data_IF_868800958948
#
_entry.id   IF_868800958948
#
_cell.length_a   1.000
_cell.length_b   1.000
_cell.length_c   1.000
_cell.angle_alpha   90.00
_cell.angle_beta   90.00
_cell.angle_gamma   90.00
#
_symmetry.space_group_name_H-M   'P 1'
#
loop_
_entity.id
_entity.type
_entity.pdbx_description
1 polymer ?
#
# COMPACT_ATOMS: atom_id res chain seq x y z
N UNK A 1 -2.36 22.03 5.84
CA UNK A 1 -3.43 21.01 5.64
C UNK A 1 -3.01 19.97 6.61
N UNK A 2 -2.90 20.05 7.49
CA UNK A 2 -3.25 19.13 8.66
C UNK A 2 -4.06 18.88 9.79
N UNK A 3 -4.31 18.04 10.61
CA UNK A 3 -5.06 18.17 11.41
C UNK A 3 -5.28 18.70 12.41
N UNK A 4 -6.83 19.44 12.25
CA UNK A 4 -6.41 20.62 13.21
C UNK A 4 -6.88 20.23 14.51
N UNK A 5 -6.82 20.84 15.86
CA UNK A 5 -7.43 20.57 16.76
C UNK A 5 -8.82 19.94 17.27
N UNK A 6 -9.44 20.28 16.27
CA UNK A 6 -11.16 20.40 16.17
C UNK A 6 -11.29 18.93 15.46
N UNK A 7 -10.56 18.59 14.48
CA UNK A 7 -10.72 17.53 14.23
C UNK A 7 -10.33 15.96 14.95
N UNK A 8 -8.88 16.54 15.39
CA UNK A 8 -8.83 15.49 16.57
C UNK A 8 -9.75 15.13 17.52
N UNK A 9 -10.10 16.64 18.04
CA UNK A 9 -11.26 16.30 19.15
C UNK A 9 -12.61 15.25 18.79
N UNK A 10 -13.06 15.66 17.21
CA UNK A 10 -14.06 15.22 16.66
C UNK A 10 -13.57 13.54 16.40
N UNK A 11 -12.59 13.14 16.13
CA UNK A 11 -11.64 11.68 16.00
C UNK A 11 -11.99 10.96 17.28
N UNK A 12 -11.61 11.73 18.09
CA UNK A 12 -11.98 10.92 19.63
C UNK A 12 -13.14 10.93 20.28
N UNK A 13 -14.30 11.93 19.78
CA UNK A 13 -15.43 11.74 20.35
C UNK A 13 -16.20 10.61 19.73
N UNK A 14 -15.73 10.51 18.24
CA UNK A 14 -16.35 9.66 17.45
C UNK A 14 -16.18 8.11 17.66
N UNK A 15 -14.85 7.85 17.80
CA UNK A 15 -13.76 6.85 18.29
C UNK A 15 -14.62 6.29 19.17
N UNK A 16 -14.89 6.83 20.15
CA UNK A 16 -15.44 6.57 21.64
C UNK A 16 -16.78 6.09 21.65
N UNK A 17 -17.73 6.67 20.63
CA UNK A 17 -18.40 6.29 20.14
C UNK A 17 -19.01 4.74 19.19
N UNK A 18 -17.31 4.24 19.34
CA UNK A 18 -17.58 2.97 18.43
C UNK A 18 -17.90 2.92 16.59
N UNK A 19 -17.86 4.35 16.30
CA UNK A 19 -17.68 4.62 14.89
C UNK A 19 -16.16 3.90 14.09
N UNK A 20 -16.56 3.37 13.02
CA UNK A 20 -15.55 2.91 12.34
C UNK A 20 -14.52 3.89 11.56
N UNK A 21 -13.43 3.40 11.40
CA UNK A 21 -12.58 4.66 10.81
C UNK A 21 -12.92 5.16 9.58
N UNK A 22 -13.87 4.16 8.67
CA UNK A 22 -14.50 4.74 7.82
C UNK A 22 -15.53 5.48 7.58
N UNK A 23 -16.63 5.42 8.81
CA UNK A 23 -17.56 6.48 9.15
C UNK A 23 -16.87 7.80 9.49
N UNK A 24 -15.88 7.55 10.00
CA UNK A 24 -15.49 8.93 10.81
C UNK A 24 -14.62 9.36 9.38
N UNK A 25 -13.85 8.90 8.58
CA UNK A 25 -13.52 9.69 7.67
C UNK A 25 -14.49 10.02 6.34
N UNK A 26 -15.64 9.75 6.56
CA UNK A 26 -16.91 10.80 5.72
C UNK A 26 -17.61 11.80 6.43
N UNK A 27 -17.21 11.77 7.72
CA UNK A 27 -17.80 13.00 8.75
C UNK A 27 -16.64 14.12 8.45
N UNK A 28 -15.29 13.91 8.61
CA UNK A 28 -13.96 14.51 8.80
C UNK A 28 -13.56 15.26 7.23
N UNK A 29 -13.73 14.34 6.01
CA UNK A 29 -13.06 14.94 4.59
C UNK A 29 -12.20 14.49 4.54
N UNK A 30 -11.22 13.27 4.98
CA UNK A 30 -10.38 12.80 5.02
C UNK A 30 -10.26 11.27 4.71
N UNK A 31 -9.33 10.66 4.08
CA UNK A 31 -9.18 9.07 3.61
C UNK A 31 -9.15 8.58 5.17
N UNK A 32 -9.99 6.91 4.56
CA UNK A 32 -9.92 5.75 5.57
C UNK A 32 -8.30 5.76 6.59
N UNK A 33 -7.51 5.88 5.14
CA UNK A 33 -5.60 5.57 5.73
C UNK A 33 -5.72 6.92 6.69
N UNK A 34 -5.89 7.93 6.34
CA UNK A 34 -6.01 9.17 7.15
C UNK A 34 -5.62 8.91 8.99
N UNK A 35 -7.02 8.61 8.60
CA UNK A 35 -7.91 8.41 10.07
C UNK A 35 -6.99 7.09 10.70
N UNK A 36 -6.85 5.65 10.00
CA UNK A 36 -5.95 4.94 10.73
C UNK A 36 -4.49 5.78 11.31
N UNK A 37 -3.80 6.14 9.89
CA UNK A 37 -2.90 6.74 10.48
C UNK A 37 -2.79 7.73 11.87
N UNK A 38 -3.78 8.34 11.54
CA UNK A 38 -4.04 9.42 13.19
C UNK A 38 -4.48 8.84 14.27
N UNK A 39 -4.93 7.70 14.31
CA UNK A 39 -5.67 6.83 15.39
C UNK A 39 -4.29 6.02 15.89
N UNK A 40 -3.71 5.27 15.33
CA UNK A 40 -2.21 5.03 15.41
C UNK A 40 -0.84 5.94 15.67
N UNK A 41 -1.10 7.25 15.71
CA UNK A 41 -0.55 7.90 16.68
C UNK A 41 -1.00 8.33 17.60
N UNK A 42 -1.99 8.65 17.98
CA UNK A 42 -2.53 8.88 19.36
C UNK A 42 -2.96 7.65 20.26
N UNK A 43 -2.40 6.64 19.84
CA UNK A 43 -2.70 4.80 20.34
C UNK A 43 -3.70 4.71 20.73
N UNK A 44 -4.80 4.97 19.83
CA UNK A 44 -6.36 4.75 20.04
C UNK A 44 -6.60 3.38 19.25
N UNK A 45 -5.92 2.25 19.44
CA UNK A 45 -6.06 1.22 19.25
C UNK A 45 -7.35 0.63 20.13
N UNK A 46 -8.48 0.37 18.55
CA UNK A 46 -9.81 -0.80 19.02
C UNK A 46 -8.89 -1.85 18.94
N UNK A 47 -9.30 -2.83 20.42
CA UNK A 47 -8.40 -4.14 20.20
C UNK A 47 -9.23 -5.11 18.84
N UNK A 48 -8.06 -5.64 17.79
CA UNK A 48 -8.50 -6.24 16.93
C UNK A 48 -9.71 -7.55 17.41
N UNK A 49 -10.65 -7.25 16.70
CA UNK A 49 -11.81 -8.46 16.44
C UNK A 49 -10.74 -9.06 15.43
N UNK A 50 -10.86 -10.40 15.89
CA UNK A 50 -10.52 -11.43 15.06
C UNK A 50 -11.66 -11.59 14.18
N UNK A 51 -11.09 -11.70 12.53
CA UNK A 51 -12.11 -11.41 11.46
C UNK A 51 -12.51 -13.01 11.78
N UNK A 52 -13.97 -12.60 12.14
CA UNK A 52 -15.47 -13.51 12.28
C UNK A 52 -15.51 -14.19 10.65
N UNK A 53 -15.05 -13.80 10.05
CA UNK A 53 -15.23 -14.42 8.84
C UNK A 53 -14.12 -15.00 8.44
N UNK A 54 -14.28 -16.46 8.15
CA UNK A 54 -13.50 -17.63 7.20
C UNK A 54 -13.91 -16.86 5.67
N UNK A 55 -12.29 -15.90 4.94
CA UNK A 55 -13.12 -15.89 3.74
C UNK A 55 -12.80 -17.06 2.80
N UNK A 56 -13.70 -17.46 2.23
CA UNK A 56 -13.76 -18.78 1.48
C UNK A 56 -13.14 -18.56 0.35
N UNK A 57 -11.97 -18.44 0.23
CA UNK A 57 -11.04 -18.09 -1.44
C UNK A 57 -12.17 -18.86 -2.29
N UNK A 58 -12.80 -18.20 -3.01
CA UNK A 58 -13.13 -18.72 -4.51
C UNK A 58 -12.43 -19.06 -5.32
N UNK A 59 -12.04 -20.17 -5.88
CA UNK A 59 -11.04 -20.48 -6.70
C UNK A 59 -11.09 -19.83 -8.20
N UNK A 60 -9.79 -18.79 -8.58
CA UNK A 60 -10.20 -18.01 -9.76
C UNK A 60 -10.82 -18.70 -10.80
N UNK A 61 -11.91 -17.86 -11.50
CA UNK A 61 -12.40 -18.95 -12.70
C UNK A 61 -11.45 -19.32 -13.66
N UNK A 62 -11.57 -20.53 -14.03
CA UNK A 62 -10.55 -20.89 -15.09
C UNK A 62 -10.98 -20.31 -16.47
N UNK A 63 -10.20 -18.83 -16.58
CA UNK A 63 -10.88 -18.35 -18.28
C UNK A 63 -10.97 -19.32 -18.87
N UNK A 64 -12.03 -20.05 -19.41
CA UNK A 64 -11.93 -20.84 -20.90
C UNK A 64 -11.46 -19.84 -22.44
N UNK A 65 -10.39 -20.49 -23.07
CA UNK A 65 -9.91 -19.77 -23.47
C UNK A 65 -10.61 -19.97 -24.84
N UNK A 66 -11.64 -19.16 -25.14
CA UNK A 66 -12.73 -19.00 -26.40
C UNK A 66 -11.55 -18.22 -27.70
N UNK A 67 -11.14 -19.41 -28.53
CA UNK A 67 -10.71 -18.82 -29.63
C UNK A 67 -11.09 -17.71 -30.13
N UNK A 68 -10.95 -16.45 -31.06
CA UNK A 68 -11.39 -16.19 -32.24
C UNK A 68 -12.03 -14.69 -31.57
N UNK A 69 -11.51 -13.98 -32.99
CA UNK A 69 -11.97 -12.69 -33.87
C UNK A 69 -12.04 -11.62 -33.02
N UNK A 70 -11.43 -10.12 -33.29
CA UNK A 70 -12.02 -8.86 -33.68
C UNK A 70 -12.59 -8.17 -32.51
N UNK A 71 -12.05 -7.32 -32.17
CA UNK A 71 -12.13 -5.51 -31.63
C UNK A 71 -11.15 -5.02 -31.22
N UNK A 72 -10.16 -4.31 -32.08
CA UNK A 72 -9.15 -3.62 -31.77
C UNK A 72 -9.61 -2.11 -30.79
N UNK A 73 -9.52 -2.19 -29.79
CA UNK A 73 -9.77 -1.04 -28.75
C UNK A 73 -8.21 -1.07 -27.98
N UNK A 74 -7.62 -0.73 -27.56
CA UNK A 74 -6.29 -0.46 -26.90
C UNK A 74 -7.02 0.50 -25.83
N UNK A 75 -8.07 0.24 -25.18
CA UNK A 75 -8.25 0.71 -23.33
C UNK A 75 -7.40 0.57 -22.65
N UNK A 76 -6.96 0.81 -21.58
CA UNK A 76 -6.16 0.33 -20.66
C UNK A 76 -4.98 -0.33 -21.01
N UNK A 77 -3.60 0.34 -21.17
CA UNK A 77 -2.33 -0.12 -20.33
C UNK A 77 -2.56 0.11 -19.06
N UNK A 78 -3.30 -0.84 -18.32
CA UNK A 78 -2.56 -1.35 -16.81
C UNK A 78 -1.76 -1.71 -17.26
N UNK A 79 -0.53 -0.54 -16.54
CA UNK A 79 0.63 -0.66 -16.71
C UNK A 79 0.84 -2.05 -15.99
N UNK A 80 1.32 -3.51 -17.05
CA UNK A 80 1.18 -4.76 -16.61
C UNK A 80 2.23 -4.66 -15.42
N UNK A 81 2.27 -5.31 -14.47
CA UNK A 81 3.27 -5.52 -13.44
C UNK A 81 4.50 -5.74 -13.99
N UNK A 82 5.52 -4.10 -13.56
CA UNK A 82 6.62 -4.62 -13.50
C UNK A 82 7.21 -5.33 -12.77
N UNK A 83 6.97 -6.43 -11.99
CA UNK A 83 7.63 -7.11 -11.86
C UNK A 83 8.86 -7.66 -12.86
N UNK A 84 9.21 -6.73 -13.92
CA UNK A 84 10.40 -7.06 -14.71
C UNK A 84 11.27 -7.27 -13.26
N UNK A 85 11.85 -8.70 -13.39
CA UNK A 85 13.11 -9.16 -12.41
C UNK A 85 13.58 -7.83 -11.40
N UNK A 86 12.81 -6.88 -10.36
CA UNK A 86 13.35 -6.43 -9.47
C UNK A 86 14.71 -7.30 -9.35
N UNK A 87 15.68 -7.53 -9.43
CA UNK A 87 17.16 -8.27 -9.41
C UNK A 87 17.05 -7.49 -7.78
N UNK A 88 17.39 -9.04 -7.21
CA UNK A 88 17.70 -8.74 -5.69
C UNK A 88 18.76 -7.62 -5.95
N UNK A 89 19.23 -6.86 -4.85
CA UNK A 89 20.86 -6.36 -4.44
C UNK A 89 21.59 -7.44 -4.77
N UNK A 90 22.78 -7.56 -5.37
CA UNK A 90 23.47 -8.43 -5.29
C UNK A 90 24.39 -7.98 -4.28
N UNK A 91 24.17 -8.54 -3.14
CA UNK A 91 24.90 -8.35 -1.86
C UNK A 91 26.18 -8.28 -2.02
N UNK A 92 27.21 -7.37 -2.31
CA UNK A 92 28.02 -7.31 -2.46
C UNK A 92 29.11 -7.36 -1.63
N UNK A 93 30.34 -8.19 -0.98
CA UNK A 93 30.93 -8.53 -0.28
C UNK A 93 31.77 -7.11 0.06
N UNK A 94 32.11 -6.70 1.24
CA UNK A 94 32.74 -5.37 1.78
C UNK A 94 34.07 -5.22 0.53
N UNK A 95 34.81 -6.10 0.35
CA UNK A 95 35.82 -6.04 -0.46
C UNK A 95 35.59 -6.15 -2.31
N UNK A 96 34.32 -6.07 -2.66
CA UNK A 96 33.91 -5.96 -3.82
C UNK A 96 33.51 -4.24 -4.28
N UNK A 97 32.53 -3.69 -2.75
CA UNK A 97 32.57 -2.52 -2.65
C UNK A 97 33.64 -1.66 -2.84
N UNK A 98 34.90 -2.20 -1.76
CA UNK A 98 35.97 -1.07 -2.04
C UNK A 98 36.82 -1.28 -3.44
N UNK A 99 36.46 -2.46 -3.84
CA UNK A 99 37.09 -2.53 -5.59
C UNK A 99 36.85 -1.36 -6.37
N UNK A 100 35.16 -1.57 -6.38
CA UNK A 100 33.91 -0.89 -7.16
C UNK A 100 34.32 0.60 -6.98
N UNK A 101 34.95 1.22 -5.60
CA UNK A 101 35.04 2.81 -5.03
C UNK A 101 36.56 3.06 -5.84
N UNK A 102 37.53 1.83 -5.54
CA UNK A 102 38.64 1.87 -6.50
C UNK A 102 39.12 2.23 -7.56
N UNK A 103 38.08 1.62 -8.80
CA UNK A 103 37.53 1.64 -9.95
C UNK A 103 37.55 2.99 -10.18
N UNK A 104 36.33 3.11 -9.53
CA UNK A 104 35.64 4.44 -10.00
C UNK A 104 36.58 5.84 -9.68
N UNK A 105 37.31 5.99 -8.40
CA UNK A 105 38.68 6.90 -8.54
C UNK A 105 39.48 6.72 -9.66
N UNK A 106 39.96 5.72 -10.37
CA UNK A 106 40.67 5.78 -11.50
C UNK A 106 40.09 6.28 -12.42
N UNK A 107 38.71 5.90 -12.63
CA UNK A 107 38.75 6.48 -13.89
C UNK A 107 37.95 7.64 -13.95
N UNK A 108 38.61 8.57 -12.90
CA UNK A 108 37.51 10.31 -13.28
C UNK A 108 38.90 11.09 -13.19
N UNK A 109 40.19 10.38 -13.15
CA UNK A 109 41.35 11.81 -13.55
C UNK A 109 41.41 11.44 -15.21
#
# INVERSE_FOLDING_TARGET
MGWDTKDVALLKRLWSAGQSAGQIAGRLGCSRNAVCGMLTRLGLKRGHKPPTARPKIRPPPKLRQASSAASARPAAKKVSRITAKRQQPKEFSKQQLYAILAEAVRNTG
#
